data_IF_022161251427
#
_entry.id   IF_022161251427
#
_cell.length_a   1.000
_cell.length_b   1.000
_cell.length_c   1.000
_cell.angle_alpha   90.00
_cell.angle_beta   90.00
_cell.angle_gamma   90.00
#
_symmetry.space_group_name_H-M   'P 1'
#
loop_
_entity.id
_entity.type
_entity.pdbx_description
1 polymer ?
#
# COMPACT_ATOMS: atom_id res chain seq x y z
N UNK A 1 18.81 30.46 16.00
CA UNK A 1 18.93 30.15 14.55
C UNK A 1 18.38 28.96 14.42
N UNK A 2 17.03 29.11 13.58
CA UNK A 2 16.76 27.61 13.37
C UNK A 2 17.40 26.64 12.34
N UNK A 3 17.40 25.55 12.60
CA UNK A 3 18.14 24.61 12.20
C UNK A 3 17.10 23.78 10.70
N UNK A 4 17.49 23.59 9.48
CA UNK A 4 16.44 23.78 8.44
C UNK A 4 15.78 22.13 8.90
N UNK A 5 14.57 21.88 8.70
CA UNK A 5 14.21 20.39 8.75
C UNK A 5 13.90 20.04 7.20
N UNK A 6 14.31 18.83 6.84
CA UNK A 6 14.70 18.14 5.58
C UNK A 6 13.88 16.51 5.77
N UNK A 7 13.56 16.07 5.00
CA UNK A 7 12.68 15.12 4.72
C UNK A 7 13.92 14.04 4.03
N UNK A 8 13.95 12.86 4.94
CA UNK A 8 15.21 12.20 4.75
C UNK A 8 15.24 10.60 3.99
N UNK A 9 13.96 10.49 4.25
CA UNK A 9 12.68 9.25 3.60
C UNK A 9 11.35 8.97 3.16
N UNK A 10 11.28 8.33 2.11
CA UNK A 10 9.78 8.36 2.03
C UNK A 10 9.32 6.76 1.86
N UNK A 11 8.32 6.50 2.21
CA UNK A 11 7.62 5.42 1.87
C UNK A 11 5.73 5.01 1.52
N UNK A 12 5.54 4.17 0.39
CA UNK A 12 4.29 4.86 0.21
C UNK A 12 3.77 3.34 -0.13
N UNK A 13 2.71 2.90 0.39
CA UNK A 13 1.54 2.06 0.03
C UNK A 13 0.19 2.46 -0.32
N UNK A 14 -0.34 2.06 -1.42
CA UNK A 14 -1.32 2.93 -2.51
C UNK A 14 -2.14 1.70 -3.92
N UNK A 15 -3.23 2.27 -3.93
CA UNK A 15 -4.09 1.51 -4.93
C UNK A 15 -3.01 1.40 -6.32
N UNK A 16 -1.98 2.84 -6.51
CA UNK A 16 -1.26 2.65 -7.64
C UNK A 16 0.18 1.87 -7.59
N UNK A 17 0.53 1.03 -6.62
CA UNK A 17 1.14 -0.33 -6.13
C UNK A 17 1.81 0.57 -4.44
N UNK A 18 3.10 -0.37 -4.15
CA UNK A 18 4.12 -0.26 -2.86
C UNK A 18 4.90 0.02 -3.62
N UNK A 19 5.96 1.01 -3.04
CA UNK A 19 7.00 1.70 -3.14
C UNK A 19 7.01 3.11 -4.12
N UNK A 20 7.85 4.48 -3.62
CA UNK A 20 7.54 5.75 -4.63
C UNK A 20 7.67 5.81 -5.86
N UNK A 21 8.87 5.25 -6.00
CA UNK A 21 9.21 5.33 -7.17
C UNK A 21 8.19 4.66 -8.47
N UNK A 22 7.07 3.40 -8.11
CA UNK A 22 6.20 2.65 -8.61
C UNK A 22 4.94 3.55 -8.79
N UNK A 23 4.90 4.26 -7.90
CA UNK A 23 3.91 4.76 -7.37
C UNK A 23 3.71 6.03 -8.15
N UNK A 24 4.63 7.09 -8.31
CA UNK A 24 5.26 8.43 -8.80
C UNK A 24 5.09 8.37 -10.06
N UNK A 25 5.73 7.27 -11.13
CA UNK A 25 5.81 6.91 -12.32
C UNK A 25 4.37 6.32 -13.02
N UNK A 26 3.71 5.42 -12.25
CA UNK A 26 2.26 5.38 -12.59
C UNK A 26 1.37 6.65 -12.32
N UNK A 27 1.10 7.69 -11.37
CA UNK A 27 0.68 8.51 -11.52
C UNK A 27 0.77 9.73 -12.22
N UNK A 28 2.58 10.15 -12.84
CA UNK A 28 2.70 10.81 -14.21
C UNK A 28 2.18 9.83 -15.11
N UNK A 29 1.94 8.86 -15.27
CA UNK A 29 1.54 8.25 -16.41
C UNK A 29 -0.12 8.47 -16.36
N UNK A 30 -0.75 9.33 -15.30
CA UNK A 30 -2.33 8.96 -15.82
C UNK A 30 -2.50 7.95 -15.22
N UNK A 31 -2.33 7.09 -15.01
CA UNK A 31 -2.96 5.65 -14.49
C UNK A 31 -4.07 5.82 -13.13
N UNK A 32 -5.10 5.27 -12.91
CA UNK A 32 -6.30 5.23 -12.16
C UNK A 32 -5.94 3.89 -11.56
N UNK A 33 -5.79 4.10 -9.79
CA UNK A 33 -5.75 2.79 -9.09
C UNK A 33 -6.94 2.25 -8.68
N UNK A 34 -8.00 2.95 -9.49
CA UNK A 34 -9.54 2.57 -8.76
C UNK A 34 -9.70 1.43 -9.45
N UNK A 35 -10.71 0.37 -8.96
CA UNK A 35 -11.01 -0.41 -9.76
C UNK A 35 -12.29 -1.38 -8.97
N UNK A 36 -12.55 -2.00 -9.95
CA UNK A 36 -14.43 -3.31 -9.01
C UNK A 36 -13.35 -3.90 -7.42
N UNK A 37 -14.26 -3.50 -6.77
CA UNK A 37 -13.66 -4.48 -5.27
C UNK A 37 -13.49 -6.26 -5.64
N UNK A 38 -12.48 -6.45 -5.22
CA UNK A 38 -12.01 -8.04 -5.46
C UNK A 38 -12.05 -8.50 -3.99
N UNK A 39 -12.37 -8.08 -2.85
CA UNK A 39 -11.54 -8.34 -1.77
C UNK A 39 -12.94 -9.25 -0.77
N UNK A 40 -14.29 -9.01 -1.32
CA UNK A 40 -15.50 -9.32 -1.08
C UNK A 40 -16.34 -9.25 -1.88
N UNK A 41 -17.77 -10.35 -1.56
CA UNK A 41 -18.71 -10.14 -2.44
C UNK A 41 -19.48 -8.89 -2.41
N UNK A 42 -19.65 -8.29 -3.75
CA UNK A 42 -19.80 -6.43 -3.37
C UNK A 42 -21.91 -6.65 -3.97
N UNK A 43 -22.23 -7.95 -3.75
CA UNK A 43 -23.94 -8.18 -4.95
C UNK A 43 -24.59 -7.01 -4.29
N UNK A 44 -25.39 -6.47 -3.20
CA UNK A 44 -25.80 -5.65 -2.55
C UNK A 44 -25.39 -3.96 -2.26
N UNK A 45 -24.32 -4.17 -2.59
CA UNK A 45 -23.76 -2.96 -2.32
C UNK A 45 -24.44 -1.98 -3.25
N UNK A 46 -24.45 -0.40 -2.77
CA UNK A 46 -24.51 0.49 -4.40
C UNK A 46 -23.24 0.95 -4.48
N UNK A 47 -22.37 0.54 -4.12
CA UNK A 47 -20.91 1.06 -3.91
C UNK A 47 -19.95 -0.03 -4.68
N UNK A 48 -19.53 -0.62 -5.98
CA UNK A 48 -18.56 -1.64 -6.07
C UNK A 48 -17.15 -1.58 -6.55
N UNK A 49 -16.64 -0.61 -6.23
CA UNK A 49 -15.24 0.06 -6.71
C UNK A 49 -14.97 0.84 -5.88
N UNK A 50 -13.48 0.61 -5.68
CA UNK A 50 -12.23 1.36 -4.71
C UNK A 50 -11.26 1.47 -5.16
N UNK A 51 -10.36 1.95 -4.51
CA UNK A 51 -8.93 2.05 -4.90
C UNK A 51 -8.16 1.08 -4.11
N UNK A 52 -7.86 -0.20 -4.33
CA UNK A 52 -7.25 -1.62 -3.07
C UNK A 52 -5.87 -1.39 -3.70
N UNK A 53 -5.19 -1.47 -2.38
CA UNK A 53 -3.55 -1.87 -2.60
C UNK A 53 -3.32 -3.25 -3.32
N UNK A 54 -2.90 -3.13 -4.71
CA UNK A 54 -3.11 -4.42 -5.46
C UNK A 54 -1.85 -5.76 -4.22
N UNK A 55 -2.05 -6.92 -4.62
CA UNK A 55 -1.47 -7.73 -3.89
C UNK A 55 0.25 -8.27 -4.89
N UNK A 56 0.60 -9.54 -3.88
CA UNK A 56 1.52 -10.16 -5.31
C UNK A 56 1.05 -10.45 -6.43
N UNK A 57 -0.16 -11.05 -6.25
CA UNK A 57 -0.88 -11.88 -7.51
C UNK A 57 -1.05 -10.99 -8.41
N UNK A 58 -1.54 -9.67 -8.52
CA UNK A 58 -2.30 -8.58 -9.27
C UNK A 58 -0.79 -7.98 -10.03
N UNK A 59 0.19 -7.71 -9.03
CA UNK A 59 0.74 -6.49 -9.26
C UNK A 59 2.57 -7.08 -8.96
N UNK A 60 3.00 -7.80 -9.46
CA UNK A 60 3.90 -8.72 -9.15
C UNK A 60 5.45 -7.61 -9.02
N UNK A 61 5.24 -6.40 -9.41
CA UNK A 61 6.29 -5.89 -9.83
C UNK A 61 6.13 -4.78 -7.96
N UNK A 62 5.07 -4.01 -7.82
CA UNK A 62 4.59 -3.16 -7.23
C UNK A 62 3.62 -3.81 -6.32
N UNK A 63 3.79 -4.84 -5.84
CA UNK A 63 2.20 -5.42 -5.29
C UNK A 63 2.74 -5.41 -3.79
N UNK A 64 1.79 -5.27 -2.74
CA UNK A 64 1.70 -5.76 -1.19
C UNK A 64 2.17 -6.49 -0.96
N UNK A 65 3.18 -7.00 0.06
CA UNK A 65 3.36 -8.52 0.61
C UNK A 65 3.65 -8.08 1.63
N UNK A 66 2.70 -8.62 2.45
CA UNK A 66 2.69 -8.91 4.01
C UNK A 66 3.73 -9.26 4.55
N UNK A 67 4.59 -10.44 3.81
CA UNK A 67 5.44 -11.46 5.01
C UNK A 67 6.97 -10.67 4.92
N UNK A 68 6.75 -9.36 3.94
CA UNK A 68 7.96 -8.22 4.15
C UNK A 68 7.90 -8.02 5.66
N UNK A 69 6.79 -7.30 6.23
CA UNK A 69 6.67 -6.70 7.04
C UNK A 69 6.66 -6.71 8.71
N UNK A 70 5.70 -8.38 8.67
CA UNK A 70 5.60 -9.37 9.85
C UNK A 70 5.73 -11.05 9.23
N UNK A 71 5.87 -11.20 10.39
CA UNK A 71 5.53 -12.75 10.34
C UNK A 71 4.16 -13.63 10.41
N UNK A 72 4.05 -15.02 9.99
CA UNK A 72 2.62 -15.20 10.50
C UNK A 72 1.75 -15.39 11.55
N UNK A 73 2.74 -14.93 12.40
CA UNK A 73 2.54 -14.77 13.88
C UNK A 73 2.16 -13.76 14.52
N UNK A 74 2.96 -12.69 14.02
CA UNK A 74 2.72 -11.71 14.33
C UNK A 74 0.93 -10.66 13.26
N UNK A 75 1.54 -11.11 12.46
CA UNK A 75 0.41 -10.53 11.10
C UNK A 75 -0.97 -10.55 11.55
N UNK A 76 -1.18 -11.75 12.26
CA UNK A 76 -2.95 -12.50 12.94
C UNK A 76 -2.80 -11.58 14.34
N UNK A 77 -2.22 -10.86 14.69
CA UNK A 77 -2.57 -9.67 15.87
C UNK A 77 -2.64 -8.45 15.19
N UNK A 78 -2.62 -8.02 13.98
CA UNK A 78 -2.11 -6.59 13.37
C UNK A 78 -3.81 -6.52 12.72
N UNK A 79 -4.08 -5.67 11.94
CA UNK A 79 -4.92 -4.78 11.54
C UNK A 79 -4.30 -4.63 9.89
N UNK A 80 -4.92 -4.91 9.31
CA UNK A 80 -4.39 -4.57 7.96
C UNK A 80 -3.45 -3.18 7.64
N UNK A 81 -4.18 -2.39 8.28
CA UNK A 81 -3.62 -0.93 8.36
C UNK A 81 -2.27 -0.88 9.01
N UNK A 82 -2.37 -1.75 10.17
CA UNK A 82 -0.58 -1.64 10.63
C UNK A 82 0.59 -2.57 9.98
N UNK A 83 0.16 -3.51 8.82
CA UNK A 83 0.97 -3.96 8.24
C UNK A 83 1.10 -3.06 6.78
N UNK A 84 0.29 -2.28 6.17
CA UNK A 84 0.82 -1.27 5.15
C UNK A 84 1.91 -0.32 5.50
N UNK A 85 1.97 0.05 7.24
CA UNK A 85 3.19 0.75 7.84
C UNK A 85 4.52 0.07 8.03
N UNK A 86 5.56 0.92 7.50
CA UNK A 86 6.48 0.09 7.48
C UNK A 86 6.86 0.40 9.30
N UNK A 87 7.62 -0.56 9.75
CA UNK A 87 7.88 -0.67 11.07
C UNK A 87 8.88 0.72 11.29
N UNK A 88 8.96 1.09 12.81
CA UNK A 88 9.57 2.08 13.05
C UNK A 88 11.17 1.73 12.60
N UNK A 89 11.73 2.71 12.19
CA UNK A 89 13.14 1.95 12.20
C UNK A 89 13.81 2.28 13.69
N UNK A 90 13.87 0.80 13.95
CA UNK A 90 14.65 0.86 15.34
C UNK A 90 16.26 1.97 15.13
N UNK A 91 16.50 2.84 15.62
CA UNK A 91 17.76 3.32 15.54
C UNK A 91 18.71 2.72 16.47
#
# INVERSE_FOLDING_TARGET
MSSPLVITGMGMVSPLGCGVNANWERLLAGRSGVSSITRFETGELPIKVAGSVPGMESDPEAGFDPDRVADAKERRKMELFSLSWPPPMRR
#
